data_IF_471690519983
#
_entry.id   IF_471690519983
#
_cell.length_a   1.000
_cell.length_b   1.000
_cell.length_c   1.000
_cell.angle_alpha   90.00
_cell.angle_beta   90.00
_cell.angle_gamma   90.00
#
_symmetry.space_group_name_H-M   'P 1'
#
loop_
_entity.id
_entity.type
_entity.pdbx_description
1 polymer ?
#
# COMPACT_ATOMS: atom_id res chain seq x y z
N UNK A 1 -21.36 -16.35 -2.74
CA UNK A 1 -20.15 -17.48 -3.38
C UNK A 1 -18.90 -16.65 -2.81
N UNK A 2 -18.57 -17.52 -2.14
CA UNK A 2 -16.83 -16.33 -1.91
C UNK A 2 -16.03 -17.49 -3.40
N UNK A 3 -16.03 -16.80 -4.18
CA UNK A 3 -14.87 -17.12 -5.41
C UNK A 3 -13.25 -18.20 -4.85
N UNK A 4 -13.31 -19.13 -4.53
CA UNK A 4 -12.29 -20.30 -4.49
C UNK A 4 -11.15 -19.91 -5.70
N UNK A 5 -10.41 -18.21 -5.71
CA UNK A 5 -9.36 -18.12 -6.75
C UNK A 5 -9.32 -16.61 -6.80
N UNK A 6 -9.74 -15.57 -6.38
CA UNK A 6 -10.07 -14.45 -6.72
C UNK A 6 -9.60 -13.23 -5.45
N UNK A 7 -9.07 -14.12 -4.22
CA UNK A 7 -8.17 -13.22 -3.28
C UNK A 7 -6.97 -12.47 -4.16
N UNK A 8 -6.74 -11.28 -3.62
CA UNK A 8 -5.20 -10.78 -4.08
C UNK A 8 -5.65 -10.20 -5.71
N UNK A 9 -6.57 -10.44 -6.32
CA UNK A 9 -6.78 -10.00 -8.01
C UNK A 9 -8.01 -9.58 -8.00
N UNK A 10 -7.93 -7.44 -8.36
CA UNK A 10 -9.27 -7.03 -8.98
C UNK A 10 -9.78 -6.88 -10.31
N UNK A 11 -10.60 -7.56 -11.01
CA UNK A 11 -10.96 -7.69 -12.21
C UNK A 11 -10.76 -6.40 -13.19
N UNK A 12 -11.35 -5.36 -12.67
CA UNK A 12 -11.47 -3.91 -13.12
C UNK A 12 -10.18 -2.91 -12.81
N UNK A 13 -8.78 -3.52 -12.57
CA UNK A 13 -7.91 -2.66 -12.01
C UNK A 13 -8.08 -1.75 -13.53
N UNK A 14 -7.83 -0.73 -13.31
CA UNK A 14 -7.89 0.43 -13.99
C UNK A 14 -6.10 0.27 -15.14
N UNK A 15 -6.27 0.46 -16.26
CA UNK A 15 -5.80 0.00 -17.57
C UNK A 15 -4.21 0.93 -17.26
N UNK A 16 -4.56 2.41 -17.16
CA UNK A 16 -3.86 3.03 -16.60
C UNK A 16 -2.92 3.21 -15.38
N UNK A 17 -1.77 3.68 -15.21
CA UNK A 17 -1.65 3.86 -13.61
C UNK A 17 -0.45 5.19 -13.72
N UNK A 18 -0.72 5.95 -12.69
CA UNK A 18 0.17 7.38 -12.69
C UNK A 18 1.23 7.49 -12.54
N UNK A 19 2.15 6.33 -11.82
CA UNK A 19 3.28 5.92 -11.84
C UNK A 19 3.37 4.60 -11.12
N UNK A 20 5.03 4.11 -11.23
CA UNK A 20 5.50 3.20 -10.75
C UNK A 20 6.90 2.92 -10.12
N UNK A 21 6.98 2.11 -9.61
CA UNK A 21 8.03 1.46 -8.99
C UNK A 21 8.67 0.25 -9.92
N UNK A 22 9.76 -0.36 -9.53
CA UNK A 22 10.48 -1.74 -9.35
C UNK A 22 11.22 -1.62 -8.14
N UNK A 23 11.02 -2.39 -7.22
CA UNK A 23 11.61 -3.11 -5.71
C UNK A 23 12.40 -4.33 -5.91
N UNK A 24 13.63 -4.22 -6.00
CA UNK A 24 14.48 -5.07 -5.71
C UNK A 24 14.70 -5.61 -4.04
N UNK A 25 15.05 -6.93 -3.81
CA UNK A 25 15.12 -7.48 -2.84
C UNK A 25 16.13 -8.80 -2.53
N UNK A 26 16.40 -9.16 -1.52
CA UNK A 26 17.30 -10.42 -1.82
C UNK A 26 16.69 -11.36 -0.45
N UNK A 27 15.42 -10.95 -0.97
CA UNK A 27 14.48 -12.57 -0.09
C UNK A 27 14.04 -13.46 -1.12
N UNK A 28 13.41 -14.56 -0.40
CA UNK A 28 12.89 -16.07 -1.17
C UNK A 28 10.85 -14.64 -1.53
N UNK A 29 10.31 -14.83 -2.25
CA UNK A 29 9.06 -14.28 -3.03
C UNK A 29 7.84 -14.78 -1.81
N UNK A 30 8.03 -15.44 -1.24
CA UNK A 30 7.15 -15.65 -0.42
C UNK A 30 7.10 -14.98 0.98
N UNK A 31 8.69 -14.90 1.38
CA UNK A 31 8.96 -13.84 2.35
C UNK A 31 8.70 -11.82 1.61
N UNK A 32 8.94 -11.93 0.90
CA UNK A 32 8.53 -10.45 0.25
C UNK A 32 7.16 -10.57 0.33
N UNK A 33 6.37 -10.96 -0.26
CA UNK A 33 4.57 -11.31 -0.33
C UNK A 33 4.53 -10.90 1.27
N UNK A 34 4.81 -11.73 2.12
CA UNK A 34 4.24 -11.62 3.73
C UNK A 34 4.88 -10.15 4.36
N UNK A 35 5.91 -10.08 3.85
CA UNK A 35 6.37 -8.63 4.15
C UNK A 35 5.53 -7.47 4.21
N UNK A 36 5.42 -7.66 2.89
CA UNK A 36 4.32 -6.82 2.55
C UNK A 36 3.11 -6.71 2.48
N UNK A 37 2.45 -7.72 3.25
CA UNK A 37 1.30 -7.97 3.44
C UNK A 37 1.17 -7.21 5.10
N UNK A 38 2.24 -7.60 5.64
CA UNK A 38 2.35 -7.30 6.92
C UNK A 38 2.45 -6.07 7.39
N UNK A 39 3.16 -5.07 5.73
CA UNK A 39 3.81 -3.68 6.43
C UNK A 39 2.14 -2.28 5.68
N UNK A 40 1.15 -3.82 5.00
CA UNK A 40 0.08 -2.53 4.79
C UNK A 40 -0.77 -2.90 5.95
N UNK A 41 -0.68 -4.41 6.38
CA UNK A 41 -1.61 -4.20 7.85
C UNK A 41 -1.16 -3.35 9.06
N UNK A 42 -0.14 -3.20 9.89
CA UNK A 42 0.43 -2.30 10.16
C UNK A 42 0.07 -0.97 9.83
N UNK A 43 -0.31 -0.54 8.98
CA UNK A 43 0.16 0.98 8.18
C UNK A 43 -1.76 1.00 8.50
N UNK A 44 -2.25 0.07 8.48
CA UNK A 44 -3.75 0.23 8.41
C UNK A 44 -4.82 0.52 9.64
N UNK A 45 -5.42 1.89 9.72
CA UNK A 45 -5.95 2.43 10.54
C UNK A 45 -5.17 3.33 11.86
N UNK A 46 -3.64 3.39 11.27
CA UNK A 46 -2.65 3.89 12.40
C UNK A 46 -2.52 5.32 11.91
N UNK A 47 -2.22 6.17 12.70
CA UNK A 47 -1.80 7.91 12.19
C UNK A 47 -0.52 7.57 12.26
N UNK A 48 -0.23 8.64 11.21
CA UNK A 48 1.22 8.07 10.70
C UNK A 48 1.60 9.64 10.32
N UNK A 49 1.99 10.50 11.65
CA UNK A 49 2.23 11.63 11.81
C UNK A 49 3.94 11.90 11.17
N UNK A 50 4.89 11.24 12.18
CA UNK A 50 5.97 12.37 12.15
C UNK A 50 6.88 11.89 10.80
N UNK A 51 6.64 10.76 9.74
CA UNK A 51 7.04 10.71 8.85
C UNK A 51 6.78 11.44 7.60
N UNK A 52 5.55 11.89 7.67
CA UNK A 52 5.05 12.54 6.61
C UNK A 52 4.63 14.31 6.79
N UNK A 53 4.93 14.24 8.09
CA UNK A 53 5.03 15.92 8.39
C UNK A 53 6.19 16.52 7.64
N UNK A 54 6.54 16.15 7.23
CA UNK A 54 8.07 16.69 6.17
C UNK A 54 7.21 16.87 4.71
N UNK A 55 6.27 15.80 4.50
CA UNK A 55 5.63 15.93 3.16
C UNK A 55 4.60 16.76 3.00
N UNK A 56 3.79 17.08 3.70
CA UNK A 56 2.32 17.55 3.90
C UNK A 56 1.92 18.78 5.14
N UNK A 57 2.84 18.79 5.88
CA UNK A 57 3.27 19.69 7.18
C UNK A 57 2.93 18.94 8.34
N UNK A 58 2.67 20.21 9.71
CA UNK A 58 2.93 19.31 10.92
C UNK A 58 1.86 19.01 11.80
N UNK A 59 0.75 20.01 11.15
CA UNK A 59 -0.47 19.70 11.77
C UNK A 59 -1.76 19.14 10.93
N UNK A 60 -1.46 18.18 10.16
CA UNK A 60 -2.34 16.76 9.51
C UNK A 60 -1.41 15.93 10.01
N UNK A 61 -2.80 15.14 10.78
CA UNK A 61 -3.06 13.39 10.85
C UNK A 61 -3.24 13.08 9.58
N UNK A 62 -2.12 11.93 9.43
CA UNK A 62 -2.59 11.16 8.24
C UNK A 62 -3.09 9.58 8.69
N UNK A 63 -4.13 8.86 8.01
CA UNK A 63 -4.60 7.41 8.55
C UNK A 63 -4.15 6.74 7.40
N UNK A 64 -3.77 5.50 7.11
CA UNK A 64 -3.93 4.75 5.49
C UNK A 64 -5.08 3.60 6.17
N UNK A 65 -5.92 3.43 5.16
CA UNK A 65 -7.03 2.10 4.98
C UNK A 65 -6.37 1.64 4.25
N UNK A 66 -6.28 0.27 4.01
CA UNK A 66 -6.33 -0.72 3.06
C UNK A 66 -7.00 -1.67 3.01
N UNK A 67 -7.91 -2.15 1.23
CA UNK A 67 -8.54 -3.33 1.40
C UNK A 67 -7.92 -3.92 0.10
N UNK A 68 -7.74 -5.25 0.20
CA UNK A 68 -7.79 -6.29 -0.43
C UNK A 68 -8.64 -6.79 -1.56
N UNK A 69 -8.29 -7.01 -2.93
CA UNK A 69 -9.23 -7.16 -3.57
C UNK A 69 -9.57 -8.88 -3.68
N UNK A 70 -11.02 -9.10 -3.54
CA UNK A 70 -11.55 -10.27 -3.78
C UNK A 70 -12.61 -10.12 -5.12
N UNK A 71 -12.22 -10.09 -6.09
CA UNK A 71 -12.56 -10.26 -7.36
C UNK A 71 -13.06 -8.59 -7.87
N UNK A 72 -14.29 -8.51 -7.54
CA UNK A 72 -15.01 -7.19 -7.86
C UNK A 72 -15.07 -6.16 -6.38
N UNK A 73 -14.76 -6.74 -5.32
CA UNK A 73 -15.29 -6.22 -3.98
C UNK A 73 -13.70 -6.34 -3.59
N UNK A 74 -13.48 -5.44 -3.11
CA UNK A 74 -12.31 -5.05 -1.64
C UNK A 74 -12.82 -5.42 0.20
N UNK A 75 -11.78 -5.81 0.69
CA UNK A 75 -12.31 -6.63 2.22
C UNK A 75 -11.08 -5.81 2.62
N UNK A 76 -11.72 -4.80 3.36
CA UNK A 76 -10.83 -4.32 4.62
C UNK A 76 -9.20 -5.04 5.06
N UNK A 77 -8.42 -5.18 5.70
CA UNK A 77 -6.87 -5.80 6.15
C UNK A 77 -7.16 -5.47 7.43
N UNK A 78 -7.71 -6.67 7.46
CA UNK A 78 -8.00 -6.73 9.23
C UNK A 78 -7.03 -8.12 9.95
N UNK A 79 -7.36 -8.74 10.86
CA UNK A 79 -6.73 -9.83 11.48
C UNK A 79 -6.83 -11.04 10.76
N UNK A 80 -7.78 -10.92 10.44
CA UNK A 80 -9.00 -12.41 9.85
C UNK A 80 -8.15 -12.54 8.07
N UNK A 81 -8.59 -11.42 7.46
CA UNK A 81 -8.10 -10.91 5.60
C UNK A 81 -6.61 -11.22 5.90
N UNK A 82 -5.99 -10.47 7.20
CA UNK A 82 -4.60 -10.68 6.44
C UNK A 82 -4.17 -12.45 6.72
N UNK A 83 -4.30 -13.22 7.87
CA UNK A 83 -4.21 -14.80 8.20
C UNK A 83 -4.84 -15.55 7.26
N UNK A 84 -5.70 -15.07 6.31
CA UNK A 84 -6.24 -15.59 5.38
C UNK A 84 -5.48 -15.29 3.92
N UNK A 85 -4.45 -14.21 3.79
CA UNK A 85 -3.71 -14.03 2.29
C UNK A 85 -2.62 -14.16 2.87
N UNK A 86 -2.04 -14.55 3.98
CA UNK A 86 -0.62 -15.15 4.41
C UNK A 86 -0.55 -16.71 4.54
N UNK A 87 -1.84 -17.63 4.49
CA UNK A 87 -2.17 -18.92 4.55
C UNK A 87 -2.15 -19.20 3.24
N UNK A 88 -2.61 -18.03 2.35
CA UNK A 88 -2.76 -18.26 0.49
C UNK A 88 -1.20 -18.25 0.08
N UNK A 89 -0.72 -17.35 0.56
CA UNK A 89 1.03 -17.33 0.32
C UNK A 89 1.96 -18.49 1.08
N UNK A 90 1.26 -18.97 1.79
CA UNK A 90 2.64 -19.71 2.03
C UNK A 90 1.73 -21.60 1.09
N UNK A 91 0.29 -21.61 0.48
CA UNK A 91 0.39 -22.55 -0.44
C UNK A 91 0.85 -21.97 -2.04
N UNK A 92 0.93 -21.15 -2.06
CA UNK A 92 1.01 -20.91 -3.52
C UNK A 92 1.46 -19.17 -3.54
N UNK A 93 2.60 -18.78 -3.93
CA UNK A 93 2.88 -17.12 -4.54
C UNK A 93 1.95 -16.44 -4.89
N UNK A 94 1.66 -15.60 -4.58
CA UNK A 94 0.41 -14.68 -5.57
C UNK A 94 1.50 -13.69 -7.01
N UNK A 95 0.68 -14.44 -8.30
CA UNK A 95 1.07 -13.76 -9.07
C UNK A 95 0.67 -11.60 -8.83
N UNK A 96 0.28 -11.40 -8.74
CA UNK A 96 -0.46 -10.17 -8.37
C UNK A 96 -1.13 -10.04 -6.71
N UNK A 97 -0.92 -8.81 -6.40
CA UNK A 97 -1.68 -8.40 -4.93
C UNK A 97 -2.64 -7.03 -5.23
N UNK A 98 -3.79 -6.75 -5.60
CA UNK A 98 -4.46 -5.71 -5.63
C UNK A 98 -5.16 -5.14 -4.59
N UNK A 99 -4.46 -4.05 -4.16
CA UNK A 99 -4.90 -3.11 -2.89
C UNK A 99 -5.81 -1.57 -3.42
N UNK A 100 -6.83 -1.18 -2.01
CA UNK A 100 -7.41 -0.11 -2.53
C UNK A 100 -6.74 0.26 -1.37
N UNK A 101 -6.68 1.62 -1.71
CA UNK A 101 -5.80 2.15 -0.46
C UNK A 101 -6.49 4.15 -0.53
N UNK A 102 -6.94 3.91 0.43
CA UNK A 102 -7.95 5.55 1.04
C UNK A 102 -6.53 6.00 2.18
N UNK A 103 -6.53 7.36 2.01
CA UNK A 103 -5.41 8.23 2.68
C UNK A 103 -6.36 9.23 3.25
N UNK A 104 -6.63 9.59 4.64
CA UNK A 104 -7.47 10.05 5.14
C UNK A 104 -6.37 11.03 5.66
N UNK A 105 -6.75 12.03 5.59
CA UNK A 105 -6.33 13.35 6.43
C UNK A 105 -7.14 14.21 7.01
N UNK A 106 -6.76 14.93 8.36
CA UNK A 106 -7.44 15.52 9.29
C UNK A 106 -6.16 16.44 9.82
N UNK A 107 -6.95 17.79 9.65
CA UNK A 107 -6.41 19.07 10.35
C UNK A 107 -6.52 19.03 11.97
N UNK A 108 -5.50 19.08 12.14
CA UNK A 108 -5.25 18.88 13.99
C UNK A 108 -5.75 20.67 13.75
N UNK A 109 -6.48 20.84 15.11
CA UNK A 109 -7.10 22.16 15.82
C UNK A 109 -5.95 22.58 16.59
N UNK A 110 -6.08 24.24 16.53
CA UNK A 110 -5.20 24.51 17.38
C UNK A 110 -5.28 24.80 18.61
N UNK A 111 -4.72 24.41 19.63
CA UNK A 111 -4.20 23.85 21.44
C UNK A 111 -5.08 22.40 21.67
N UNK A 112 -5.20 21.89 21.42
CA UNK A 112 -5.08 20.41 22.22
C UNK A 112 -7.03 20.11 22.24
N UNK A 113 -7.64 21.16 21.51
CA UNK A 113 -8.95 20.87 22.61
C UNK A 113 -10.29 20.96 20.89
N UNK A 114 -9.91 21.07 19.93
CA UNK A 114 -10.69 21.41 19.04
C UNK A 114 -10.66 19.58 18.28
N UNK A 115 -11.97 19.43 17.91
CA UNK A 115 -12.34 18.03 17.08
C UNK A 115 -11.34 18.06 15.95
N UNK A 116 -10.20 16.85 15.11
CA UNK A 116 -9.91 16.80 14.29
C UNK A 116 -10.83 17.37 12.88
N UNK A 117 -10.43 18.52 12.14
CA UNK A 117 -11.60 18.11 11.12
C UNK A 117 -11.02 17.53 9.79
N UNK A 118 -12.04 16.39 9.33
CA UNK A 118 -11.64 16.24 8.18
C UNK A 118 -11.32 16.98 7.06
N UNK A 119 -10.36 16.46 5.81
CA UNK A 119 -10.16 17.10 4.97
C UNK A 119 -10.70 16.39 3.28
N UNK A 120 -10.34 16.68 2.69
CA UNK A 120 -10.63 15.69 1.14
C UNK A 120 -9.80 14.59 1.42
N UNK A 121 -10.19 13.83 1.41
CA UNK A 121 -9.17 12.47 1.09
C UNK A 121 -8.65 11.93 -0.13
N UNK A 122 -7.76 11.11 -0.39
CA UNK A 122 -7.31 10.30 -1.39
C UNK A 122 -7.60 9.02 -1.47
N UNK A 123 -7.88 8.74 -2.57
CA UNK A 123 -8.14 7.44 -3.24
C UNK A 123 -7.22 6.61 -4.11
N UNK A 124 -6.50 5.61 -4.27
CA UNK A 124 -6.21 4.68 -4.79
C UNK A 124 -5.95 3.20 -5.18
N UNK A 125 -5.74 3.29 -6.19
CA UNK A 125 -5.59 1.73 -6.50
C UNK A 125 -4.13 1.54 -6.75
N UNK A 126 -3.83 -0.06 -6.19
CA UNK A 126 -2.44 -0.34 -6.04
C UNK A 126 -2.09 -1.70 -6.41
N UNK A 127 -1.56 -1.98 -7.57
CA UNK A 127 -1.28 -3.60 -7.74
C UNK A 127 0.74 -3.55 -7.29
N UNK A 128 0.27 -4.63 -7.17
CA UNK A 128 2.28 -5.58 -6.86
C UNK A 128 2.03 -6.16 -7.91
N UNK A 129 2.99 -6.88 -8.96
CA UNK A 129 2.96 -7.77 -9.50
C UNK A 129 4.35 -8.44 -9.34
N UNK A 130 4.27 -9.45 -8.99
CA UNK A 130 5.36 -10.39 -8.43
C UNK A 130 6.09 -11.11 -9.57
N UNK A 131 7.29 -10.34 -9.79
CA UNK A 131 8.57 -11.64 -10.59
C UNK A 131 9.70 -12.26 -9.65
N UNK A 132 10.44 -12.86 -10.65
CA UNK A 132 11.10 -13.92 -9.28
C UNK A 132 12.06 -12.74 -8.77
N UNK A 133 12.40 -11.77 -9.51
CA UNK A 133 13.67 -11.01 -8.18
C UNK A 133 12.95 -9.48 -8.35
N UNK A 134 11.89 -9.22 -8.69
CA UNK A 134 11.31 -7.99 -8.41
C UNK A 134 9.97 -7.91 -8.38
N UNK A 135 9.52 -6.45 -7.77
CA UNK A 135 8.33 -6.21 -7.64
C UNK A 135 8.00 -5.09 -8.50
N UNK A 136 6.81 -5.41 -9.34
CA UNK A 136 6.71 -3.65 -9.67
C UNK A 136 5.75 -2.90 -8.82
N UNK A 137 5.01 -2.05 -8.25
CA UNK A 137 4.15 -1.19 -7.72
C UNK A 137 3.57 -0.22 -8.43
N UNK A 138 2.45 -0.69 -9.04
CA UNK A 138 1.71 0.73 -9.86
C UNK A 138 0.66 0.78 -8.88
N UNK A 139 0.66 2.30 -9.41
CA UNK A 139 -0.14 3.27 -8.51
C UNK A 139 -1.09 4.12 -9.44
N UNK A 140 -2.22 3.64 -9.15
CA UNK A 140 -3.75 4.65 -10.47
C UNK A 140 -4.44 5.60 -9.27
N UNK A 141 -4.52 7.11 -9.12
CA UNK A 141 -4.98 7.49 -8.46
C UNK A 141 -6.48 8.02 -8.79
N UNK A 142 -7.46 7.70 -7.93
CA UNK A 142 -8.74 7.05 -8.62
C UNK A 142 -9.41 9.09 -8.25
N UNK A 143 -8.96 9.17 -6.94
CA UNK A 143 -10.11 10.10 -6.42
C UNK A 143 -8.99 10.99 -5.28
N UNK A 144 -8.96 12.61 -5.59
CA UNK A 144 -8.66 13.70 -4.17
C UNK A 144 -8.18 14.80 -4.77
N UNK A 145 -7.26 15.11 -4.01
CA UNK A 145 -5.76 16.10 -4.07
C UNK A 145 -4.90 15.59 -4.27
N UNK A 146 -4.48 14.92 -4.51
CA UNK A 146 -3.16 13.85 -4.18
C UNK A 146 -2.54 14.72 -3.10
N UNK A 147 -2.78 15.01 -2.19
CA UNK A 147 -1.47 15.37 -1.09
C UNK A 147 -0.35 15.20 -0.96
N UNK A 148 -0.07 13.82 -0.90
CA UNK A 148 1.02 12.95 -1.02
C UNK A 148 1.18 12.95 -2.55
N UNK A 149 2.04 13.13 -3.40
CA UNK A 149 2.13 12.80 -4.38
C UNK A 149 2.50 11.38 -4.62
N UNK A 150 2.51 10.80 -6.07
CA UNK A 150 2.47 8.92 -6.29
C UNK A 150 3.87 8.99 -6.44
N UNK A 151 4.79 8.95 -6.25
CA UNK A 151 6.21 8.97 -6.05
C UNK A 151 6.45 9.11 -4.42
N UNK A 152 5.79 10.63 -3.57
CA UNK A 152 6.07 10.48 -2.32
C UNK A 152 5.34 9.51 -1.40
N UNK A 153 4.01 8.97 -2.26
CA UNK A 153 3.59 7.27 -2.00
C UNK A 153 4.71 6.27 -2.44
N UNK A 154 5.01 6.21 -3.19
CA UNK A 154 6.18 4.66 -3.96
C UNK A 154 6.99 4.72 -2.49
N UNK A 155 7.34 6.13 -2.60
CA UNK A 155 8.87 5.88 -1.92
C UNK A 155 8.26 5.55 -0.10
N UNK A 156 7.57 5.95 -0.02
CA UNK A 156 6.70 5.72 1.29
C UNK A 156 6.22 4.15 2.15
N UNK A 157 5.87 3.62 0.51
CA UNK A 157 5.39 2.77 0.57
C UNK A 157 6.54 1.37 0.46
N UNK A 158 7.87 1.53 -0.01
CA UNK A 158 8.90 0.76 -0.15
C UNK A 158 9.90 0.93 0.80
N UNK A 159 9.62 1.86 1.72
CA UNK A 159 10.22 2.03 2.95
C UNK A 159 9.95 1.22 3.83
N UNK A 160 7.90 1.02 4.30
CA UNK A 160 7.59 0.81 5.17
C UNK A 160 7.71 -1.56 5.09
N UNK A 161 7.67 -1.24 3.40
CA UNK A 161 8.19 -2.84 2.94
C UNK A 161 9.63 -2.69 3.49
N UNK A 162 10.45 -2.62 3.40
CA UNK A 162 11.71 -2.88 3.92
C UNK A 162 11.96 -2.90 5.28
N UNK A 163 11.46 -1.83 6.02
CA UNK A 163 10.80 -2.31 7.48
C UNK A 163 10.89 -3.34 7.98
N UNK A 164 9.54 -3.57 6.95
CA UNK A 164 9.47 -5.48 7.66
C UNK A 164 10.09 -6.67 7.31
N UNK A 165 10.94 -6.29 5.91
CA UNK A 165 11.98 -7.08 5.31
C UNK A 165 12.94 -6.90 6.55
N UNK A 166 13.99 -6.51 6.77
CA UNK A 166 14.84 -6.16 8.06
C UNK A 166 14.49 -7.26 9.14
N UNK A 167 12.93 -6.93 9.74
CA UNK A 167 12.64 -7.56 10.80
C UNK A 167 12.97 -9.59 10.61
N UNK A 168 13.26 -9.61 9.06
CA UNK A 168 13.13 -11.12 9.42
C UNK A 168 14.96 -11.29 9.02
N UNK A 169 15.99 -10.27 8.83
CA UNK A 169 17.38 -10.53 8.69
C UNK A 169 17.80 -9.44 7.86
N UNK A 170 18.67 -9.56 7.35
CA UNK A 170 19.64 -8.53 5.88
C UNK A 170 18.14 -8.06 4.90
N UNK A 171 17.44 -8.06 5.00
CA UNK A 171 16.34 -7.85 4.01
C UNK A 171 16.55 -6.44 4.06
N UNK A 172 16.91 -5.90 2.75
CA UNK A 172 16.97 -4.40 1.79
C UNK A 172 16.01 -4.34 0.86
N UNK A 173 15.27 -3.42 0.55
CA UNK A 173 14.32 -3.08 -0.32
C UNK A 173 15.51 -2.16 -1.11
N UNK A 174 15.17 -1.81 -2.30
CA UNK A 174 15.84 -1.14 -3.16
C UNK A 174 15.16 -0.85 -4.35
N UNK A 175 14.80 0.74 -4.71
CA UNK A 175 14.01 1.50 -5.82
C UNK A 175 14.61 0.93 -6.79
N UNK A 176 14.64 0.06 -7.49
CA UNK A 176 15.68 0.27 -8.75
C UNK A 176 15.39 1.35 -9.73
N UNK A 177 14.00 1.48 -9.86
CA UNK A 177 13.44 2.37 -10.74
C UNK A 177 11.95 3.07 -10.07
N UNK A 178 11.94 4.02 -10.54
CA UNK A 178 10.82 5.13 -9.89
C UNK A 178 10.51 6.07 -11.35
N UNK A 179 8.69 6.00 -11.70
CA UNK A 179 8.76 7.08 -12.68
C UNK A 179 6.92 7.70 -12.29
N UNK A 180 6.71 8.72 -13.03
CA UNK A 180 5.42 9.16 -12.53
C UNK A 180 5.35 9.60 -13.95
N UNK A 181 3.81 10.19 -13.90
CA UNK A 181 2.95 10.73 -15.41
C UNK A 181 2.25 9.45 -15.77
N UNK A 182 1.31 9.95 -16.51
CA UNK A 182 0.35 8.48 -17.28
C UNK A 182 0.84 7.49 -17.87
N UNK A 183 1.17 6.35 -17.75
CA UNK A 183 1.50 5.44 -18.50
C UNK A 183 0.37 4.05 -18.94
N UNK A 184 0.24 3.86 -20.09
CA UNK A 184 -0.73 2.58 -20.61
C UNK A 184 -0.73 1.20 -19.71
#
# INVERSE_FOLDING_TARGET
MKSKGSLGTYWDFPSRYHGAAILEFNLPMIEVQKSILNALYRLNGRSIGDYLKTLIGSNINVIFEFGVADGLVFNYIDGEILKSLLDEVKKRTLHNLDVFCIIRYYALGKNGGSRPRALRFDYYFIRFLFRDSEVEVQVFHERGLQRISVEGLLKFLAERIGLEMAKGGDGAVKIKRLWTGLKP
#
